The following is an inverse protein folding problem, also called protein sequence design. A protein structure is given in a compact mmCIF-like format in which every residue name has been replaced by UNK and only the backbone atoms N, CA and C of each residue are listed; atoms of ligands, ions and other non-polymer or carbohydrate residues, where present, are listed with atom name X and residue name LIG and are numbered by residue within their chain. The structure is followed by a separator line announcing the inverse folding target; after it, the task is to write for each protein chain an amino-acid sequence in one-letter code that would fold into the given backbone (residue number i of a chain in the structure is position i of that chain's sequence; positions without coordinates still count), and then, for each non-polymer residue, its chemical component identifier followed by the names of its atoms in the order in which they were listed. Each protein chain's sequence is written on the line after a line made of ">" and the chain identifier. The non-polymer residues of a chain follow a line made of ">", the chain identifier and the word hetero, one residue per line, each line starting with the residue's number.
data_IF_259777495198
#
_entry.id   IF_259777495198
#
_cell.length_a   1.000
_cell.length_b   1.000
_cell.length_c   1.000
_cell.angle_alpha   90.00
_cell.angle_beta   90.00
_cell.angle_gamma   90.00
#
_symmetry.space_group_name_H-M   'P 1'
#
loop_
_entity.id
_entity.type
_entity.pdbx_description
1 polymer ?
#
# COMPACT_ATOMS: atom_id res chain seq x y z
N UNK A 1 21.22 -23.59 13.25
CA UNK A 1 20.17 -22.70 12.96
C UNK A 1 19.06 -23.14 13.40
N UNK A 2 18.35 -22.68 14.37
CA UNK A 2 16.77 -22.65 14.24
C UNK A 2 16.39 -21.70 13.65
N UNK A 3 15.61 -22.57 12.98
CA UNK A 3 14.05 -21.76 12.24
C UNK A 3 13.05 -21.26 13.25
N UNK A 4 12.79 -20.12 13.00
CA UNK A 4 11.90 -19.24 13.58
C UNK A 4 10.49 -19.51 12.72
N UNK A 5 9.29 -20.41 12.91
CA UNK A 5 7.67 -19.90 12.26
C UNK A 5 7.66 -19.09 12.94
N UNK A 6 6.47 -17.99 11.97
CA UNK A 6 5.75 -17.16 12.28
C UNK A 6 4.19 -17.22 13.05
N UNK A 7 4.26 -16.55 14.26
CA UNK A 7 2.96 -17.18 15.44
C UNK A 7 2.19 -16.47 14.66
N UNK A 8 0.97 -17.43 14.23
CA UNK A 8 -0.59 -16.71 13.82
C UNK A 8 -1.23 -15.95 15.38
N UNK A 9 -0.74 -14.91 15.50
CA UNK A 9 -1.51 -14.00 16.17
C UNK A 9 -3.19 -14.33 15.67
N UNK A 10 -3.99 -14.60 16.35
CA UNK A 10 -5.33 -14.34 16.72
C UNK A 10 -5.58 -12.85 17.34
N UNK A 11 -5.86 -11.74 17.07
CA UNK A 11 -6.05 -10.44 17.98
C UNK A 11 -7.50 -10.52 17.80
N UNK A 12 -8.24 -11.10 18.58
CA UNK A 12 -9.27 -10.73 19.34
C UNK A 12 -9.05 -9.08 19.70
N UNK A 13 -10.04 -8.40 18.82
CA UNK A 13 -10.18 -6.86 18.95
C UNK A 13 -11.00 -7.00 20.89
N UNK A 14 -10.42 -7.23 21.86
CA UNK A 14 -11.01 -6.86 23.01
C UNK A 14 -11.65 -4.84 23.13
N UNK A 15 -12.48 -4.98 22.51
CA UNK A 15 -13.57 -3.84 22.84
C UNK A 15 -13.66 -3.18 24.26
N UNK A 16 -12.46 -2.21 24.39
CA UNK A 16 -12.26 -1.95 26.25
C UNK A 16 -13.64 -1.00 26.77
N UNK A 17 -14.36 -2.44 27.41
CA UNK A 17 -15.07 -1.64 28.38
C UNK A 17 -14.47 -2.57 29.89
N UNK A 18 -13.39 -1.91 30.64
CA UNK A 18 -12.85 -3.09 31.70
C UNK A 18 -14.45 -2.44 32.81
N UNK A 19 -15.13 -3.60 33.14
CA UNK A 19 -15.99 -3.95 34.21
C UNK A 19 -15.09 -4.51 34.99
N UNK A 20 -14.82 -3.76 35.97
CA UNK A 20 -13.98 -5.29 37.14
C UNK A 20 -15.50 -5.23 38.12
N UNK A 21 -15.81 -6.32 37.82
CA UNK A 21 -16.97 -7.53 38.75
C UNK A 21 -16.07 -7.77 39.92
N UNK A 22 -16.51 -6.79 41.19
CA UNK A 22 -16.22 -7.64 42.05
C UNK A 22 -17.76 -7.95 43.16
N UNK A 23 -18.02 -8.91 42.27
CA UNK A 23 -19.72 -9.32 43.38
C UNK A 23 -19.06 -10.88 44.09
N UNK A 24 -19.76 -10.90 45.02
CA UNK A 24 -19.68 -12.35 45.78
C UNK A 24 -20.35 -13.27 45.25
N UNK A 25 -20.57 -14.09 44.56
CA UNK A 25 -21.48 -15.51 43.95
C UNK A 25 -22.34 -15.55 44.41
N UNK A 26 -22.42 -15.18 46.12
CA UNK A 26 -23.46 -16.03 46.71
C UNK A 26 -24.49 -14.56 47.33
N UNK A 27 -24.48 -13.31 47.02
CA UNK A 27 -25.60 -12.57 47.98
C UNK A 27 -26.83 -12.44 46.81
N UNK A 28 -28.18 -12.53 47.02
CA UNK A 28 -29.32 -11.98 45.89
C UNK A 28 -29.68 -10.39 46.65
N UNK A 29 -28.12 -9.71 46.07
CA UNK A 29 -28.25 -8.30 46.01
C UNK A 29 -29.18 -7.63 44.68
N UNK A 30 -30.16 -7.22 45.28
CA UNK A 30 -31.15 -6.33 44.29
C UNK A 30 -30.04 -5.08 42.97
N UNK A 31 -29.88 -5.37 42.21
CA UNK A 31 -29.07 -4.54 41.02
C UNK A 31 -29.79 -3.32 41.28
N UNK A 32 -29.22 -2.58 41.83
CA UNK A 32 -29.19 -1.36 41.92
C UNK A 32 -28.82 -0.36 40.75
N UNK A 33 -29.54 0.16 40.23
CA UNK A 33 -28.65 1.03 38.94
C UNK A 33 -27.27 1.28 39.19
N UNK A 34 -27.02 1.02 38.52
CA UNK A 34 -25.21 1.38 37.96
C UNK A 34 -24.77 2.98 37.47
N UNK A 35 -24.76 3.99 38.12
CA UNK A 35 -24.02 4.72 37.73
C UNK A 35 -23.35 4.71 37.00
N UNK A 36 -23.28 4.83 35.64
CA UNK A 36 -22.38 5.06 34.44
C UNK A 36 -21.64 6.37 35.56
N UNK A 37 -20.54 6.32 35.70
CA UNK A 37 -19.58 7.75 35.98
C UNK A 37 -19.47 8.16 34.44
N UNK A 38 -19.38 9.43 34.65
CA UNK A 38 -19.13 10.50 33.08
C UNK A 38 -17.99 9.91 32.20
N UNK A 39 -18.47 9.66 31.15
CA UNK A 39 -17.55 8.85 29.98
C UNK A 39 -16.43 10.20 30.19
N UNK A 40 -14.84 9.41 30.70
CA UNK A 40 -13.76 11.04 30.43
C UNK A 40 -14.07 11.04 28.90
N UNK A 41 -12.75 11.65 28.35
CA UNK A 41 -12.49 12.15 27.36
C UNK A 41 -12.17 11.28 26.43
N UNK A 42 -13.02 10.40 25.39
CA UNK A 42 -12.16 9.41 24.53
C UNK A 42 -10.83 9.15 24.23
N UNK A 43 -10.15 8.39 24.94
CA UNK A 43 -8.73 8.10 24.84
C UNK A 43 -8.36 7.52 23.58
N UNK A 44 -9.10 7.70 22.27
CA UNK A 44 -8.77 7.13 21.02
C UNK A 44 -9.41 8.52 20.21
N UNK A 45 -9.95 9.53 21.05
CA UNK A 45 -9.44 11.22 19.97
C UNK A 45 -8.66 11.67 19.64
N UNK A 46 -7.76 11.24 20.00
CA UNK A 46 -6.22 11.62 19.78
C UNK A 46 -5.44 10.92 18.85
N UNK A 47 -5.90 9.89 18.49
CA UNK A 47 -5.39 9.04 16.84
C UNK A 47 -6.34 9.20 16.01
N UNK A 48 -7.33 10.00 16.30
CA UNK A 48 -8.54 10.85 14.99
C UNK A 48 -9.66 9.91 14.59
N UNK A 49 -10.61 10.06 13.48
CA UNK A 49 -11.71 9.52 13.37
C UNK A 49 -11.48 8.27 12.72
N UNK A 50 -10.38 8.08 11.78
CA UNK A 50 -10.08 6.83 11.45
C UNK A 50 -9.11 5.99 11.86
N UNK A 51 -9.15 5.59 13.52
CA UNK A 51 -7.68 5.47 14.01
C UNK A 51 -7.78 3.63 13.93
N UNK A 52 -9.28 3.08 13.98
CA UNK A 52 -9.83 1.88 13.77
C UNK A 52 -9.35 1.52 12.55
N UNK A 53 -10.27 2.20 11.40
CA UNK A 53 -10.25 1.72 10.20
C UNK A 53 -8.62 1.63 9.59
N UNK A 54 -7.72 2.63 9.98
CA UNK A 54 -6.33 2.57 9.55
C UNK A 54 -5.56 1.13 10.27
N UNK A 55 -5.98 0.93 11.24
CA UNK A 55 -5.48 -0.75 11.61
C UNK A 55 -6.30 -1.81 11.18
N UNK A 56 -7.41 -1.68 10.70
CA UNK A 56 -8.08 -2.87 10.28
C UNK A 56 -7.55 -3.07 8.63
N UNK A 57 -7.10 -1.66 7.91
CA UNK A 57 -6.78 -1.26 6.57
C UNK A 57 -5.45 -2.53 6.97
N UNK A 58 -4.31 -2.04 7.59
CA UNK A 58 -3.51 -2.25 7.82
C UNK A 58 -3.17 -4.30 7.70
N UNK A 59 -4.37 -4.61 8.51
CA UNK A 59 -4.42 -6.29 9.10
C UNK A 59 -4.88 -6.54 7.31
N UNK A 60 -6.29 -6.12 7.38
CA UNK A 60 -6.85 -6.84 5.81
C UNK A 60 -5.59 -6.59 4.78
N UNK A 61 -4.29 -6.19 4.59
CA UNK A 61 -3.81 -5.98 3.85
C UNK A 61 -2.58 -7.06 3.99
N UNK A 62 -2.40 -7.47 5.09
CA UNK A 62 -1.70 -8.54 5.49
C UNK A 62 -2.28 -9.86 5.33
N UNK A 63 -3.54 -9.93 6.01
CA UNK A 63 -4.29 -11.01 5.48
C UNK A 63 -4.22 -11.16 3.91
N UNK A 64 -4.41 -10.48 3.24
CA UNK A 64 -4.91 -10.70 1.85
C UNK A 64 -3.36 -11.52 0.94
N UNK A 65 -2.53 -10.43 2.11
CA UNK A 65 -0.73 -10.99 1.15
C UNK A 65 -0.46 -12.22 1.63
N UNK A 66 -1.03 -12.80 2.82
CA UNK A 66 -0.85 -14.38 3.29
C UNK A 66 -1.65 -15.32 2.76
N UNK A 67 -2.91 -14.91 2.11
CA UNK A 67 -4.11 -15.57 1.70
C UNK A 67 -3.65 -16.13 -0.03
N UNK A 68 -2.86 -14.86 -0.73
CA UNK A 68 -2.14 -14.36 -1.97
C UNK A 68 -1.16 -15.65 -2.43
N UNK A 69 -0.37 -15.57 -0.96
CA UNK A 69 0.62 -16.77 -0.77
C UNK A 69 -0.06 -18.29 -0.58
N UNK A 70 -0.96 -18.57 -0.28
CA UNK A 70 -1.83 -20.05 0.18
C UNK A 70 -2.23 -20.43 -0.94
N UNK A 71 -3.11 -19.58 -1.43
CA UNK A 71 -4.00 -20.38 -2.75
C UNK A 71 -3.26 -20.30 -4.10
N UNK A 72 -2.10 -19.59 -3.61
CA UNK A 72 -0.93 -19.99 -4.89
C UNK A 72 -0.15 -20.94 -5.18
N UNK A 73 0.25 -21.56 -3.89
CA UNK A 73 1.16 -22.45 -3.35
C UNK A 73 0.64 -23.78 -3.55
N UNK A 74 0.65 -24.46 -4.63
CA UNK A 74 -0.03 -26.14 -5.23
C UNK A 74 1.00 -27.05 -3.89
N UNK A 75 1.97 -26.75 -3.95
CA UNK A 75 3.27 -27.66 -3.04
C UNK A 75 3.52 -27.01 -1.46
N UNK A 76 2.91 -26.66 -0.86
CA UNK A 76 3.17 -26.27 1.08
C UNK A 76 2.77 -27.62 1.41
N UNK A 77 4.16 -28.48 1.69
CA UNK A 77 4.23 -29.13 2.58
C UNK A 77 2.97 -29.21 3.76
N UNK A 78 1.90 -29.66 3.75
CA UNK A 78 0.56 -30.13 4.87
C UNK A 78 1.52 -30.22 6.18
N UNK A 79 1.68 -29.69 6.95
CA UNK A 79 1.95 -29.22 8.49
C UNK A 79 0.52 -29.84 9.11
N UNK A 80 1.15 -30.90 9.90
CA UNK A 80 -0.53 -31.08 10.65
C UNK A 80 -1.14 -30.00 11.25
N UNK A 81 -1.32 -28.80 11.29
CA UNK A 81 -2.14 -28.04 11.66
C UNK A 81 -3.02 -27.57 10.91
N UNK A 82 -2.50 -27.58 9.35
CA UNK A 82 -3.66 -26.53 8.41
C UNK A 82 -4.61 -27.72 8.48
N UNK A 83 -5.95 -27.75 8.85
CA UNK A 83 -7.11 -28.34 7.91
C UNK A 83 -7.49 -28.04 6.71
N UNK A 84 -6.95 -26.94 6.27
CA UNK A 84 -7.76 -26.45 5.07
C UNK A 84 -7.24 -26.57 4.15
N UNK A 85 -7.62 -26.95 2.71
CA UNK A 85 -6.43 -27.17 1.51
C UNK A 85 -7.21 -25.81 0.33
N UNK A 86 -6.19 -25.17 0.15
CA UNK A 86 -6.19 -24.55 -1.12
C UNK A 86 -6.45 -25.05 -2.45
N UNK A 87 -7.31 -24.44 -3.24
CA UNK A 87 -6.96 -24.77 -4.84
C UNK A 87 -8.04 -26.41 -5.01
N UNK A 88 -8.61 -26.55 -4.39
CA UNK A 88 -9.49 -27.93 -3.99
C UNK A 88 -10.90 -27.35 -4.76
N UNK A 89 -11.70 -26.33 -3.98
CA UNK A 89 -13.01 -26.38 -4.05
C UNK A 89 -12.97 -24.30 -4.23
N UNK A 90 -13.29 -23.84 -5.35
CA UNK A 90 -13.36 -22.08 -5.49
C UNK A 90 -14.16 -21.78 -4.92
N UNK A 91 -15.19 -22.47 -3.90
CA UNK A 91 -16.19 -21.80 -3.39
C UNK A 91 -15.79 -21.70 -1.89
N UNK A 92 -14.83 -23.05 -1.44
CA UNK A 92 -14.52 -22.75 0.24
C UNK A 92 -13.62 -22.04 -0.19
N UNK A 93 -12.55 -21.80 -1.45
CA UNK A 93 -11.40 -20.86 -1.07
C UNK A 93 -12.06 -19.00 -0.96
N UNK A 94 -13.22 -18.64 -1.75
CA UNK A 94 -13.93 -17.88 -1.41
C UNK A 94 -14.68 -17.19 0.01
N UNK A 95 -15.51 -18.29 0.18
CA UNK A 95 -15.64 -18.02 2.20
C UNK A 95 -14.05 -18.02 2.97
N UNK A 96 -13.34 -18.48 2.81
CA UNK A 96 -11.93 -18.02 3.38
C UNK A 96 -11.38 -16.95 3.46
N UNK A 97 -11.69 -16.38 1.83
CA UNK A 97 -11.22 -14.92 1.41
C UNK A 97 -12.50 -14.11 2.44
N UNK A 98 -13.41 -14.14 2.14
CA UNK A 98 -14.14 -13.36 3.30
C UNK A 98 -14.37 -13.28 4.82
N UNK A 99 -13.55 -14.42 5.27
CA UNK A 99 -13.48 -14.42 6.59
C UNK A 99 -11.80 -13.79 6.97
N UNK A 100 -11.28 -13.61 6.15
CA UNK A 100 -9.87 -13.03 6.14
C UNK A 100 -10.03 -11.15 5.83
N UNK A 101 -11.18 -10.90 5.36
CA UNK A 101 -11.91 -9.67 5.22
C UNK A 101 -12.69 -9.07 6.01
N UNK A 102 -13.63 -9.50 6.78
CA UNK A 102 -14.96 -9.17 7.50
C UNK A 102 -14.52 -8.33 8.67
N UNK A 103 -13.79 -8.42 9.58
CA UNK A 103 -13.01 -7.54 10.39
C UNK A 103 -13.07 -5.97 10.02
N UNK A 104 -12.34 -6.18 8.72
CA UNK A 104 -12.01 -4.70 7.88
C UNK A 104 -13.30 -4.48 7.32
N UNK A 105 -14.57 -5.25 6.99
CA UNK A 105 -15.63 -4.87 6.13
C UNK A 105 -16.64 -4.04 7.77
N UNK A 106 -16.39 -5.02 8.91
CA UNK A 106 -16.75 -4.67 9.50
C UNK A 106 -16.71 -2.69 10.53
N UNK A 107 -15.46 -2.71 10.55
CA UNK A 107 -15.22 -1.42 10.57
C UNK A 107 -14.88 -0.27 9.44
N UNK A 108 -15.13 -0.77 8.23
CA UNK A 108 -15.84 0.42 7.22
C UNK A 108 -17.05 0.87 6.96
N UNK A 109 -17.66 -0.07 7.69
CA UNK A 109 -19.31 -0.03 7.59
C UNK A 109 -19.91 0.78 8.45
N UNK A 110 -18.99 0.62 9.87
CA UNK A 110 -19.22 1.99 10.71
C UNK A 110 -18.84 2.68 10.33
N UNK A 111 -18.04 3.48 9.10
CA UNK A 111 -17.26 4.49 8.99
C UNK A 111 -18.22 5.46 7.66
N UNK A 112 -18.24 4.25 7.20
CA UNK A 112 -19.72 4.96 5.50
C UNK A 112 -21.15 4.90 5.81
N UNK A 113 -21.29 4.44 7.18
CA UNK A 113 -22.46 4.38 7.39
C UNK A 113 -23.74 4.13 6.31
N UNK A 114 -24.42 4.32 5.81
CA UNK A 114 -25.91 4.32 4.64
C UNK A 114 -25.01 3.63 3.65
N UNK A 115 -23.87 4.40 2.99
CA UNK A 115 -23.01 4.15 2.12
C UNK A 115 -22.33 2.86 1.75
N UNK A 116 -22.40 2.05 2.76
CA UNK A 116 -21.61 1.35 2.93
C UNK A 116 -21.90 -0.24 2.17
N UNK A 117 -22.99 -0.59 1.89
CA UNK A 117 -23.58 -1.44 1.23
C UNK A 117 -23.79 -1.08 -0.01
N UNK A 118 -24.13 -0.13 -0.71
CA UNK A 118 -23.83 0.47 -1.58
C UNK A 118 -22.31 0.47 -2.28
N UNK A 119 -21.25 0.62 -1.58
CA UNK A 119 -19.97 0.94 -2.29
C UNK A 119 -18.68 -0.17 -1.96
N UNK A 120 -19.06 -0.70 -0.74
CA UNK A 120 -19.08 -2.28 -0.14
C UNK A 120 -19.46 -3.02 0.15
N UNK A 121 -20.19 -3.44 -0.81
CA UNK A 121 -21.29 -4.81 -0.01
C UNK A 121 -20.37 -6.16 0.42
N UNK A 122 -20.92 -6.57 1.40
CA UNK A 122 -20.38 -7.95 2.36
C UNK A 122 -20.12 -8.72 1.42
N UNK A 123 -19.03 -9.64 1.22
CA UNK A 123 -19.08 -10.92 0.23
C UNK A 123 -19.26 -11.05 -0.66
N UNK A 124 -18.61 -9.66 -1.55
CA UNK A 124 -18.58 -9.40 -3.02
C UNK A 124 -16.54 -9.02 -2.92
N UNK A 125 -16.44 -9.79 -3.80
CA UNK A 125 -14.92 -10.23 -3.97
C UNK A 125 -14.71 -9.31 -5.35
N UNK A 126 -15.42 -8.17 -6.23
CA UNK A 126 -15.77 -7.64 -6.95
C UNK A 126 -14.93 -6.38 -6.61
N UNK A 127 -15.67 -5.97 -5.08
CA UNK A 127 -15.89 -4.82 -4.72
C UNK A 127 -14.33 -4.53 -3.99
N UNK A 128 -13.81 -5.33 -3.27
CA UNK A 128 -12.71 -5.48 -2.55
C UNK A 128 -11.56 -4.75 -2.91
N UNK A 129 -11.18 -4.41 -4.23
CA UNK A 129 -10.34 -3.36 -4.56
C UNK A 129 -10.78 -2.17 -4.26
N UNK A 130 -11.91 -1.30 -4.77
CA UNK A 130 -12.53 -0.26 -4.70
C UNK A 130 -12.88 0.09 -2.91
N UNK A 131 -12.99 -1.28 -1.97
CA UNK A 131 -13.36 -1.06 -0.43
C UNK A 131 -11.62 -0.42 0.29
N UNK A 132 -10.65 -0.98 -0.53
CA UNK A 132 -9.54 -0.86 0.50
C UNK A 132 -9.36 0.35 -0.18
N UNK A 133 -9.21 0.91 -1.50
CA UNK A 133 -9.42 2.01 -1.60
C UNK A 133 -9.86 3.27 -1.13
N UNK A 134 -11.10 3.13 -1.40
CA UNK A 134 -11.61 3.91 -0.27
C UNK A 134 -11.10 4.40 1.12
N UNK A 135 -11.12 2.50 1.88
CA UNK A 135 -10.56 3.37 3.42
C UNK A 135 -9.45 3.68 3.39
N UNK A 136 -8.27 3.39 2.40
CA UNK A 136 -7.02 4.23 2.16
C UNK A 136 -7.34 5.90 2.16
N UNK A 137 -8.31 6.06 1.42
CA UNK A 137 -8.90 7.37 1.44
C UNK A 137 -8.97 8.21 2.17
N UNK A 138 -10.27 7.57 3.65
CA UNK A 138 -10.64 7.61 4.62
C UNK A 138 -9.80 7.81 5.32
N UNK A 139 -8.39 7.41 5.86
CA UNK A 139 -7.48 7.49 6.72
C UNK A 139 -6.65 8.31 6.07
N UNK A 140 -6.26 8.63 4.69
CA UNK A 140 -5.47 9.92 4.32
C UNK A 140 -5.94 11.83 5.01
N UNK A 141 -7.53 11.35 5.41
CA UNK A 141 -7.79 12.57 5.84
C UNK A 141 -7.34 13.18 7.01
N UNK A 142 -6.80 12.08 7.65
CA UNK A 142 -5.99 11.95 8.97
C UNK A 142 -5.12 12.44 9.03
N UNK A 143 -4.43 12.64 7.87
CA UNK A 143 -3.24 13.42 7.67
C UNK A 143 -2.95 14.39 7.28
N UNK A 144 -2.10 15.48 7.82
CA UNK A 144 -0.63 15.09 9.05
C UNK A 144 -1.32 15.04 10.45
N UNK A 145 -2.33 15.74 10.99
CA UNK A 145 -3.12 15.81 11.56
C UNK A 145 -3.36 14.77 13.04
N UNK A 146 -3.45 13.55 12.79
CA UNK A 146 -3.52 12.65 13.34
C UNK A 146 -2.78 11.91 13.34
N UNK A 147 -2.17 11.24 11.92
CA UNK A 147 -1.17 10.54 11.46
C UNK A 147 -0.23 11.22 10.82
N UNK A 148 1.13 10.95 11.18
CA UNK A 148 2.51 11.28 10.60
C UNK A 148 2.59 10.51 9.11
N UNK A 149 2.78 11.51 8.43
CA UNK A 149 2.98 10.88 7.04
C UNK A 149 4.04 9.74 6.58
N UNK A 150 4.76 9.98 7.93
CA UNK A 150 5.81 8.54 7.91
C UNK A 150 4.95 7.04 8.06
N UNK A 151 4.06 6.97 9.07
CA UNK A 151 3.11 6.10 9.03
C UNK A 151 1.85 5.84 8.22
N UNK A 152 1.98 6.58 7.67
CA UNK A 152 1.05 6.12 6.47
C UNK A 152 1.30 5.91 4.62
N UNK A 153 2.56 6.51 4.78
CA UNK A 153 3.75 6.24 3.78
C UNK A 153 3.35 4.63 3.63
N UNK A 154 3.78 3.27 4.22
CA UNK A 154 3.87 2.12 4.46
C UNK A 154 2.19 1.44 3.97
N UNK A 155 1.38 2.12 4.66
CA UNK A 155 0.07 1.62 4.30
C UNK A 155 0.20 1.97 2.78
N UNK A 156 -0.12 3.41 1.84
CA UNK A 156 0.14 3.06 0.87
C UNK A 156 0.78 1.92 -0.05
N UNK A 157 2.18 1.93 0.59
CA UNK A 157 2.82 0.56 0.00
C UNK A 157 2.22 -0.63 -0.37
N UNK A 158 1.98 -0.92 0.62
CA UNK A 158 0.70 -1.75 1.09
C UNK A 158 -0.39 -2.11 0.01
N UNK A 159 -1.28 -0.98 -0.18
CA UNK A 159 -2.20 -0.67 -1.19
C UNK A 159 -2.34 -0.94 -2.07
N UNK A 160 -1.01 -0.21 -2.57
CA UNK A 160 -0.35 -0.19 -4.20
C UNK A 160 0.33 -1.73 -4.49
N UNK A 161 0.96 -2.18 -3.58
CA UNK A 161 0.95 -3.67 -4.00
C UNK A 161 -0.04 -4.64 -4.11
N UNK A 162 -0.96 -4.29 -2.76
CA UNK A 162 -2.43 -5.08 -2.73
C UNK A 162 -2.89 -5.05 -4.61
N UNK A 163 -3.16 -3.94 -4.89
CA UNK A 163 -3.81 -3.60 -6.52
C UNK A 163 -2.95 -4.37 -7.07
N UNK A 164 -1.72 -4.13 -7.64
CA UNK A 164 -1.10 -4.45 -8.37
C UNK A 164 -0.14 -6.10 -8.39
N UNK A 165 -0.40 -6.85 -7.09
CA UNK A 165 0.28 -7.85 -7.42
C UNK A 165 -0.58 -8.75 -6.77
N UNK A 166 -1.28 -8.40 -5.16
CA UNK A 166 -1.78 -9.72 -4.29
C UNK A 166 -3.33 -10.01 -4.89
N UNK A 167 -3.89 -8.53 -5.34
CA UNK A 167 -5.20 -8.64 -5.78
C UNK A 167 -5.63 -9.55 -7.25
N UNK A 168 -4.48 -9.22 -8.35
CA UNK A 168 -4.02 -10.33 -9.45
C UNK A 168 -3.80 -11.55 -8.91
N UNK A 169 -3.30 -12.02 -8.25
CA UNK A 169 -2.86 -13.30 -7.43
C UNK A 169 -4.05 -14.50 -6.73
N UNK A 170 -4.58 -13.55 -6.56
CA UNK A 170 -5.88 -13.94 -5.48
C UNK A 170 -6.93 -14.51 -6.38
N UNK A 171 -7.05 -13.15 -7.83
CA UNK A 171 -8.29 -13.92 -8.76
C UNK A 171 -7.51 -15.24 -9.39
N UNK A 172 -5.99 -15.24 -9.71
CA UNK A 172 -5.64 -16.28 -10.41
C UNK A 172 -5.71 -17.36 -9.15
N UNK A 173 -5.48 -17.43 -8.27
CA UNK A 173 -5.62 -18.54 -7.18
C UNK A 173 -6.99 -19.21 -7.17
N UNK A 174 -7.98 -18.33 -7.11
CA UNK A 174 -9.53 -18.76 -7.29
C UNK A 174 -10.66 -18.86 -8.41
N UNK A 175 -9.51 -19.37 -9.55
CA UNK A 175 -9.75 -19.30 -10.87
C UNK A 175 -11.24 -18.70 -11.47
N UNK A 176 -11.40 -17.23 -11.06
CA UNK A 176 -12.04 -16.61 -11.12
C UNK A 176 -11.70 -15.60 -13.06
N UNK A 177 -12.05 -16.62 -13.60
CA UNK A 177 -12.18 -16.22 -15.00
C UNK A 177 -12.88 -14.48 -15.06
N UNK A 178 -12.15 -13.54 -15.32
CA UNK A 178 -12.66 -11.96 -15.31
C UNK A 178 -14.25 -11.56 -16.16
N UNK A 179 -15.52 -11.69 -15.12
CA UNK A 179 -16.59 -10.96 -15.23
C UNK A 179 -16.46 -9.46 -15.58
N UNK A 180 -16.09 -9.33 -17.21
CA UNK A 180 -15.53 -8.56 -18.02
C UNK A 180 -16.38 -7.49 -17.17
N UNK A 181 -15.59 -5.94 -16.61
CA UNK A 181 -16.16 -4.52 -16.23
C UNK A 181 -16.76 -4.46 -15.09
N UNK A 182 -17.45 -5.13 -14.51
CA UNK A 182 -18.31 -4.72 -12.81
C UNK A 182 -17.19 -4.38 -11.84
N UNK A 183 -16.32 -4.36 -12.17
CA UNK A 183 -15.55 -3.72 -10.75
C UNK A 183 -14.39 -1.93 -11.77
N UNK A 184 -14.64 -2.02 -13.23
CA UNK A 184 -14.37 -0.83 -13.82
C UNK A 184 -14.67 0.63 -13.74
N UNK A 185 -16.13 0.36 -13.56
CA UNK A 185 -17.31 1.62 -13.78
C UNK A 185 -17.99 1.32 -12.45
N UNK A 186 -17.58 1.26 -11.16
CA UNK A 186 -18.04 1.80 -9.66
C UNK A 186 -17.46 3.31 -10.13
N UNK A 187 -18.86 4.14 -9.80
CA UNK A 187 -18.78 5.70 -9.53
C UNK A 187 -19.07 5.68 -8.13
N UNK A 188 -17.83 5.79 -7.44
CA UNK A 188 -17.25 5.99 -6.41
C UNK A 188 -17.64 7.68 -6.20
N UNK A 189 -18.15 7.95 -5.16
CA UNK A 189 -18.27 9.23 -4.97
C UNK A 189 -17.17 10.11 -4.97
N UNK A 190 -16.52 11.30 -5.34
CA UNK A 190 -15.42 12.18 -5.58
C UNK A 190 -15.28 12.10 -3.76
N UNK A 191 -16.09 12.59 -2.90
CA UNK A 191 -15.88 12.36 -1.44
C UNK A 191 -14.65 11.20 -1.08
N UNK A 192 -14.66 9.58 -1.68
CA UNK A 192 -13.89 8.95 -1.55
C UNK A 192 -12.89 8.52 -1.98
N UNK A 193 -12.26 9.30 -3.10
CA UNK A 193 -11.42 9.62 -4.36
C UNK A 193 -10.00 10.63 -3.73
N UNK A 194 -8.61 9.88 -3.92
CA UNK A 194 -7.36 10.41 -3.43
C UNK A 194 -6.76 11.13 -4.32
N UNK A 195 -7.39 10.94 -5.57
CA UNK A 195 -5.97 10.71 -6.66
C UNK A 195 -6.63 12.10 -7.30
N UNK A 196 -7.41 12.74 -7.26
CA UNK A 196 -7.89 14.20 -7.78
C UNK A 196 -6.57 15.28 -7.62
N UNK A 197 -5.67 15.50 -8.24
CA UNK A 197 -5.22 16.85 -8.41
C UNK A 197 -5.58 17.96 -8.64
N UNK A 198 -7.16 17.89 -8.26
CA UNK A 198 -7.76 19.09 -8.42
C UNK A 198 -8.47 19.36 -7.07
N UNK A 199 -7.80 19.44 -6.02
CA UNK A 199 -7.79 20.79 -5.10
C UNK A 199 -6.86 21.65 -4.65
N UNK A 200 -6.89 22.29 -5.99
CA UNK A 200 -6.19 23.88 -5.84
C UNK A 200 -7.49 24.49 -4.76
N UNK A 201 -7.42 24.69 -3.82
CA UNK A 201 -8.36 25.06 -2.78
C UNK A 201 -7.22 25.60 -1.68
N UNK A 202 -6.49 26.17 -1.47
CA UNK A 202 -6.25 27.29 -0.46
C UNK A 202 -5.96 26.50 0.78
N UNK A 203 -4.92 26.62 1.29
CA UNK A 203 -4.49 26.67 2.72
C UNK A 203 -3.09 27.64 2.07
N UNK A 204 -2.70 28.55 2.22
CA UNK A 204 -1.58 29.31 2.71
C UNK A 204 -0.84 28.65 3.54
N UNK A 205 -0.23 27.68 3.60
CA UNK A 205 1.25 27.04 4.19
C UNK A 205 2.13 27.96 3.26
N UNK A 206 2.52 29.19 4.65
CA UNK A 206 3.52 30.40 4.39
C UNK A 206 4.87 29.56 4.02
N UNK A 207 5.11 30.29 3.06
CA UNK A 207 6.11 30.45 2.19
C UNK A 207 7.84 30.21 3.00
N UNK A 208 8.26 29.22 2.62
CA UNK A 208 9.54 28.50 2.33
C UNK A 208 9.64 27.95 0.82
N UNK A 209 9.06 29.05 -0.53
CA UNK A 209 9.06 28.29 -1.54
C UNK A 209 9.65 27.69 -2.57
N UNK A 210 11.43 27.58 -2.23
CA UNK A 210 12.17 27.18 -3.07
C UNK A 210 12.31 25.92 -2.84
N UNK A 211 12.13 25.32 -2.02
CA UNK A 211 12.57 23.22 -1.40
C UNK A 211 10.73 23.27 -2.17
N UNK A 212 9.66 23.73 -1.89
CA UNK A 212 8.47 23.23 -2.54
C UNK A 212 7.94 23.03 -3.66
N UNK A 213 8.43 24.42 -4.61
CA UNK A 213 8.31 24.49 -5.91
C UNK A 213 9.28 23.46 -6.24
N UNK A 214 10.40 23.13 -5.96
CA UNK A 214 11.70 22.59 -6.46
C UNK A 214 11.09 20.77 -6.42
N UNK A 215 10.62 20.19 -5.17
CA UNK A 215 10.28 18.83 -4.96
C UNK A 215 9.27 18.77 -5.64
N UNK A 216 7.90 19.78 -5.82
CA UNK A 216 6.66 19.38 -6.74
C UNK A 216 7.08 19.24 -8.22
N UNK A 217 7.71 20.16 -8.58
CA UNK A 217 8.09 20.26 -10.06
C UNK A 217 9.50 18.50 -10.23
N UNK A 218 10.28 18.22 -9.31
CA UNK A 218 10.64 16.78 -9.26
C UNK A 218 9.72 15.65 -9.67
N UNK A 219 8.93 15.74 -8.88
CA UNK A 219 7.69 14.66 -8.21
C UNK A 219 7.01 14.78 -9.87
N UNK A 220 6.54 16.23 -10.27
CA UNK A 220 5.73 15.85 -11.83
C UNK A 220 7.24 15.48 -12.99
N UNK A 221 8.25 15.37 -13.20
CA UNK A 221 9.13 14.74 -14.15
C UNK A 221 9.39 13.67 -13.59
N UNK A 222 9.03 12.72 -12.18
CA UNK A 222 9.21 11.45 -11.77
C UNK A 222 7.67 11.02 -12.62
N UNK A 223 7.22 11.33 -12.41
CA UNK A 223 5.62 11.52 -13.17
C UNK A 223 5.49 10.96 -14.73
N UNK A 224 6.48 11.91 -15.25
CA UNK A 224 6.39 12.11 -16.68
C UNK A 224 7.84 10.76 -17.03
N UNK A 225 8.39 10.78 -16.61
CA UNK A 225 9.57 9.45 -16.76
C UNK A 225 9.06 8.20 -16.05
N UNK A 226 8.23 7.97 -15.17
CA UNK A 226 7.64 6.76 -15.05
C UNK A 226 6.53 5.97 -16.42
N UNK A 227 5.70 7.70 -16.61
CA UNK A 227 4.49 6.80 -18.07
C UNK A 227 5.78 7.13 -19.16
N UNK A 228 6.41 7.34 -19.50
CA UNK A 228 7.46 6.97 -20.36
C UNK A 228 7.96 5.61 -20.38
N UNK A 229 8.41 5.40 -19.13
CA UNK A 229 9.12 3.85 -19.03
C UNK A 229 7.87 3.07 -19.14
N UNK A 230 6.93 3.27 -19.07
CA UNK A 230 5.85 2.29 -19.30
C UNK A 230 5.21 2.12 -20.74
N UNK A 231 5.26 3.44 -21.29
CA UNK A 231 5.35 3.13 -22.98
C UNK A 231 6.45 2.55 -23.51
N UNK A 232 7.50 2.95 -23.06
CA UNK A 232 9.12 2.10 -23.52
C UNK A 232 8.60 0.80 -23.89
N UNK A 233 8.45 0.18 -22.69
CA UNK A 233 8.01 -1.66 -22.30
C UNK A 233 7.03 -1.57 -22.86
N UNK A 234 5.93 -0.95 -23.13
CA UNK A 234 4.80 -1.26 -23.92
C UNK A 234 5.02 -1.74 -25.08
N UNK A 235 5.77 -0.41 -25.96
CA UNK A 235 6.52 -0.83 -27.41
C UNK A 235 7.69 -1.55 -27.50
N UNK A 236 8.24 -2.30 -26.73
CA UNK A 236 9.25 -3.87 -27.17
C UNK A 236 8.65 -4.50 -26.89
N UNK A 237 7.41 -4.86 -26.47
CA UNK A 237 6.78 -6.09 -26.86
C UNK A 237 5.84 -6.00 -28.29
N UNK A 238 6.25 -4.82 -28.97
CA UNK A 238 5.98 -5.04 -30.46
C UNK A 238 7.27 -5.70 -31.49
N UNK A 239 8.27 -5.69 -31.15
CA UNK A 239 9.78 -6.04 -31.63
C UNK A 239 10.16 -5.26 -31.58
N UNK A 240 10.42 -4.38 -30.78
CA UNK A 240 12.08 -3.42 -30.78
C UNK A 240 13.30 -4.28 -29.69
N UNK A 241 14.30 -3.55 -30.39
CA UNK A 241 15.54 -4.13 -30.10
C UNK A 241 15.96 -3.50 -28.91
N UNK A 242 16.37 -4.40 -28.05
CA UNK A 242 16.73 -4.41 -26.44
C UNK A 242 17.74 -3.01 -26.01
N UNK A 243 18.78 -2.98 -27.01
CA UNK A 243 19.69 -2.07 -27.01
C UNK A 243 18.89 -0.27 -27.04
N UNK A 244 18.05 -0.08 -27.95
CA UNK A 244 17.37 1.03 -28.14
C UNK A 244 16.22 1.05 -27.24
N UNK A 245 15.48 -0.02 -26.22
CA UNK A 245 14.60 0.29 -25.15
C UNK A 245 15.25 0.61 -23.60
N UNK A 246 16.56 -0.05 -23.53
CA UNK A 246 17.69 0.44 -22.34
C UNK A 246 17.83 2.40 -23.14
N UNK A 247 18.29 2.08 -24.14
CA UNK A 247 18.75 3.44 -24.50
C UNK A 247 17.46 4.48 -24.23
N UNK A 248 16.24 4.59 -24.44
CA UNK A 248 14.92 5.08 -24.36
C UNK A 248 14.99 5.53 -22.85
N UNK A 249 14.95 4.60 -21.83
CA UNK A 249 14.48 4.75 -20.98
C UNK A 249 15.84 5.07 -20.11
N UNK A 250 17.24 5.44 -20.30
CA UNK A 250 18.20 5.99 -20.28
C UNK A 250 18.23 7.62 -20.39
N UNK A 251 17.33 7.85 -21.55
CA UNK A 251 17.32 9.19 -22.24
C UNK A 251 15.62 9.68 -21.34
N UNK A 252 14.71 8.96 -20.76
CA UNK A 252 13.54 9.21 -19.98
C UNK A 252 13.73 9.77 -18.27
N UNK A 253 14.99 8.71 -18.22
CA UNK A 253 15.29 9.19 -16.63
C UNK A 253 16.64 9.94 -16.69
N UNK A 254 17.13 10.48 -17.75
CA UNK A 254 17.81 11.52 -17.38
C UNK A 254 17.97 12.97 -16.91
N UNK A 255 16.65 13.05 -17.25
CA UNK A 255 16.14 14.89 -16.55
C UNK A 255 16.13 14.78 -14.65
N UNK A 256 15.48 13.64 -14.52
CA UNK A 256 15.19 13.51 -13.06
C UNK A 256 16.50 13.12 -12.22
N UNK A 257 17.23 12.13 -13.08
CA UNK A 257 18.37 11.71 -12.41
C UNK A 257 19.54 13.01 -12.01
N UNK A 258 19.51 14.13 -13.22
CA UNK A 258 20.10 15.14 -12.93
C UNK A 258 19.73 16.08 -11.67
N UNK A 259 18.62 16.22 -11.70
CA UNK A 259 17.95 17.16 -10.51
C UNK A 259 18.39 15.90 -9.08
N UNK A 260 18.35 14.76 -9.45
CA UNK A 260 18.35 13.86 -7.78
C UNK A 260 19.69 13.42 -7.79
N UNK A 261 20.65 13.79 -8.28
CA UNK A 261 22.17 13.12 -8.26
C UNK A 261 22.21 11.60 -8.43
N UNK A 262 21.27 11.14 -9.05
CA UNK A 262 21.38 9.26 -9.39
C UNK A 262 21.89 9.35 -10.86
N UNK A 263 22.64 7.93 -10.89
CA UNK A 263 22.86 7.25 -12.04
C UNK A 263 22.01 6.85 -12.79
N UNK A 264 21.23 7.38 -14.05
CA UNK A 264 20.06 7.70 -14.99
C UNK A 264 20.24 6.04 -15.41
N UNK A 265 21.41 5.15 -15.57
CA UNK A 265 21.58 4.13 -17.03
C UNK A 265 21.56 2.84 -15.90
N UNK A 266 21.40 3.09 -14.34
CA UNK A 266 21.48 2.25 -12.89
C UNK A 266 19.88 2.01 -12.03
N UNK A 267 18.70 1.35 -12.43
CA UNK A 267 17.54 1.36 -11.84
C UNK A 267 17.34 1.34 -10.72
N UNK A 268 18.50 0.70 -10.11
CA UNK A 268 18.30 1.09 -8.34
C UNK A 268 18.62 1.77 -7.97
N UNK A 269 19.68 3.15 -8.75
CA UNK A 269 19.88 4.01 -8.18
C UNK A 269 18.58 5.40 -8.34
N UNK A 270 17.75 4.86 -9.57
CA UNK A 270 16.80 5.44 -9.95
C UNK A 270 15.46 5.36 -8.72
N UNK A 271 15.41 3.89 -8.46
CA UNK A 271 14.60 3.64 -7.42
C UNK A 271 14.49 3.95 -5.84
N UNK A 272 16.22 4.14 -5.40
CA UNK A 272 16.28 4.47 -4.36
C UNK A 272 16.28 6.25 -3.75
N UNK A 273 17.08 7.12 -5.34
CA UNK A 273 16.60 8.22 -5.74
C UNK A 273 15.00 8.39 -5.21
N UNK A 274 14.17 7.51 -5.65
CA UNK A 274 12.62 7.72 -6.02
C UNK A 274 11.94 7.75 -4.09
N UNK A 275 12.84 6.96 -3.54
CA UNK A 275 12.46 6.56 -2.59
C UNK A 275 13.29 7.95 -1.56
N UNK A 276 13.91 8.26 -1.50
CA UNK A 276 14.55 9.64 -1.19
C UNK A 276 13.70 10.83 -0.94
N UNK A 277 13.40 11.05 -2.68
CA UNK A 277 12.32 12.04 -2.65
C UNK A 277 10.65 12.01 -2.11
N UNK A 278 10.77 10.97 -1.55
CA UNK A 278 9.03 10.78 -0.39
C UNK A 278 9.45 10.75 0.53
N UNK A 279 10.59 10.81 0.98
CA UNK A 279 10.89 11.66 2.22
C UNK A 279 11.47 12.97 2.23
N UNK A 280 11.47 13.86 0.82
CA UNK A 280 11.78 15.12 0.37
C UNK A 280 10.23 15.70 0.52
N UNK A 281 8.94 14.53 -0.12
CA UNK A 281 7.50 15.04 -0.05
C UNK A 281 7.26 14.81 1.54
N UNK A 282 7.26 14.04 2.14
CA UNK A 282 6.66 14.05 3.66
C UNK A 282 7.23 15.60 4.83
N UNK A 283 8.51 15.69 4.36
CA UNK A 283 9.40 17.13 4.70
C UNK A 283 8.10 18.29 4.47
N UNK A 284 7.56 18.35 2.99
CA UNK A 284 6.97 19.41 2.03
C UNK A 284 5.75 18.91 2.92
N UNK A 285 5.05 18.37 3.79
CA UNK A 285 3.70 17.72 3.97
C UNK A 285 2.67 18.19 2.95
N UNK A 286 2.99 17.24 1.99
CA UNK A 286 2.03 17.26 0.96
C UNK A 286 1.60 15.98 0.41
N UNK A 287 0.76 15.33 1.33
CA UNK A 287 0.37 13.76 1.03
C UNK A 287 -0.37 13.77 -0.21
N UNK A 288 -1.12 14.44 -0.89
CA UNK A 288 -1.42 14.13 -2.44
C UNK A 288 -0.30 13.46 -3.28
N UNK A 289 0.49 14.93 -3.22
CA UNK A 289 1.81 14.11 -4.04
C UNK A 289 2.75 13.25 -3.30
N UNK A 290 2.89 12.80 -2.78
CA UNK A 290 3.17 11.46 -1.88
C UNK A 290 2.60 10.72 -2.24
N UNK A 291 1.23 10.45 -1.64
CA UNK A 291 0.28 9.10 -2.37
C UNK A 291 0.40 9.11 -4.19
N UNK A 292 0.47 9.66 -4.83
CA UNK A 292 0.44 9.76 -6.15
C UNK A 292 2.37 9.18 -6.66
N UNK A 293 2.84 10.04 -5.96
CA UNK A 293 4.81 9.39 -5.71
C UNK A 293 4.66 7.66 -5.72
N UNK A 294 4.04 7.23 -4.37
CA UNK A 294 4.34 6.09 -4.01
C UNK A 294 4.07 5.09 -5.06
N UNK A 295 2.23 5.01 -5.37
CA UNK A 295 1.79 4.55 -6.19
C UNK A 295 2.54 5.03 -7.64
N UNK A 296 2.94 5.50 -8.03
CA UNK A 296 3.73 6.02 -9.40
C UNK A 296 5.24 4.82 -9.08
N UNK A 297 5.48 4.85 -7.77
CA UNK A 297 7.05 4.12 -8.32
C UNK A 297 6.79 2.89 -8.11
N UNK A 298 5.57 2.44 -7.80
CA UNK A 298 5.52 1.08 -6.94
C UNK A 298 5.26 0.10 -8.47
N UNK A 299 4.21 0.96 -9.03
CA UNK A 299 3.78 0.74 -10.89
C UNK A 299 4.82 0.29 -11.42
N UNK A 300 6.05 1.48 -11.26
CA UNK A 300 6.90 1.21 -11.90
C UNK A 300 7.45 0.14 -11.86
N UNK A 301 8.31 -0.08 -10.57
CA UNK A 301 8.83 -1.08 -10.14
C UNK A 301 8.50 -2.44 -10.71
N UNK A 302 7.26 -2.72 -10.64
CA UNK A 302 6.74 -4.01 -11.18
C UNK A 302 6.47 -4.07 -12.64
N UNK A 303 6.41 -3.10 -13.12
CA UNK A 303 6.48 -3.10 -14.98
C UNK A 303 7.94 -3.41 -15.13
N UNK A 304 8.72 -3.24 -14.39
CA UNK A 304 10.47 -3.17 -14.56
C UNK A 304 10.72 -4.67 -14.09
N UNK A 305 10.36 -5.06 -12.96
CA UNK A 305 10.31 -6.27 -12.40
C UNK A 305 9.85 -7.60 -13.46
N UNK A 306 8.54 -7.19 -14.08
CA UNK A 306 8.08 -8.16 -15.40
C UNK A 306 8.94 -8.04 -16.40
N UNK A 307 9.40 -6.49 -17.00
CA UNK A 307 10.27 -6.89 -17.81
C UNK A 307 11.59 -7.74 -18.06
N UNK A 308 12.08 -8.01 -16.99
CA UNK A 308 13.57 -8.54 -16.47
C UNK A 308 13.09 -10.26 -16.56
N UNK A 309 12.25 -10.11 -16.03
CA UNK A 309 11.72 -11.70 -15.93
C UNK A 309 11.68 -12.15 -16.94
N UNK A 310 11.30 -11.36 -18.40
CA UNK A 310 10.91 -11.75 -19.91
C UNK A 310 11.90 -11.85 -20.33
N UNK A 311 13.17 -10.55 -20.17
CA UNK A 311 14.58 -10.24 -20.99
C UNK A 311 15.80 -10.50 -20.51
N UNK A 312 15.40 -10.88 -19.14
CA UNK A 312 16.65 -10.17 -18.16
C UNK A 312 18.20 -10.82 -18.03
N UNK A 313 17.82 -12.17 -19.16
CA UNK A 313 19.60 -12.82 -19.05
C UNK A 313 20.40 -11.65 -20.27
N UNK A 314 19.43 -10.65 -20.47
CA UNK A 314 20.85 -9.64 -21.18
C UNK A 314 20.26 -8.09 -21.23
N UNK A 315 19.20 -8.36 -20.31
CA UNK A 315 18.87 -6.66 -19.33
C UNK A 315 19.17 -6.27 -18.50
N UNK A 316 19.49 -7.14 -17.24
CA UNK A 316 19.47 -7.15 -15.88
C UNK A 316 20.83 -6.90 -15.50
N UNK A 317 21.98 -7.49 -16.07
CA UNK A 317 23.10 -6.81 -15.87
C UNK A 317 23.51 -5.79 -16.42
N UNK A 318 22.88 -4.86 -16.88
CA UNK A 318 23.20 -3.84 -17.72
C UNK A 318 22.71 -2.71 -16.79
N UNK A 319 21.62 -2.92 -16.45
CA UNK A 319 20.26 -2.11 -15.86
C UNK A 319 19.82 -2.35 -14.67
N UNK A 320 20.53 -3.54 -13.90
CA UNK A 320 20.44 -3.77 -12.46
C UNK A 320 22.06 -3.89 -11.95
N UNK A 321 22.44 -2.28 -11.31
CA UNK A 321 23.86 -2.58 -10.86
C UNK A 321 23.92 -2.27 -9.62
N UNK A 322 24.38 -3.58 -9.11
CA UNK A 322 24.51 -3.31 -7.31
C UNK A 322 25.65 -2.58 -7.23
N UNK A 323 25.92 -1.70 -7.22
CA UNK A 323 27.82 -0.60 -7.18
C UNK A 323 28.49 -1.22 -6.75
N UNK A 324 29.26 -1.71 -7.10
CA UNK A 324 30.68 -2.28 -6.64
C UNK A 324 30.94 -1.53 -5.59
N UNK A 325 31.39 -2.16 -4.39
CA UNK A 325 32.40 -1.10 -3.48
C UNK A 325 33.66 -0.78 -4.44
N UNK A 326 32.92 1.08 -4.37
CA UNK A 326 34.15 1.34 -5.12
C UNK A 326 35.22 1.72 -4.17
N UNK A 327 36.33 0.56 -3.68
CA UNK A 327 37.67 0.30 -3.94
C UNK A 327 38.43 2.28 -3.62
N UNK A 328 39.12 2.50 -2.59
CA UNK A 328 39.83 3.34 -2.61
C UNK A 328 38.83 4.64 -2.20
N UNK A 329 38.41 5.19 -0.73
CA UNK A 329 38.02 6.40 -0.13
C UNK A 329 39.36 6.53 0.02
N UNK A 330 40.38 7.60 -1.02
CA UNK A 330 41.55 8.11 -1.13
C UNK A 330 41.34 9.06 -0.27
N UNK A 331 41.83 9.01 1.33
CA UNK A 331 42.55 10.29 2.12
C UNK A 331 43.12 11.07 1.30
N UNK A 332 42.60 12.49 0.70
CA UNK A 332 43.32 13.40 0.38
C UNK A 332 43.63 14.18 1.99
N UNK A 333 44.28 13.82 2.59
CA UNK A 333 45.00 14.60 3.65
C UNK A 333 46.75 14.89 2.71
N UNK A 334 46.18 16.25 2.38
CA UNK A 334 47.66 16.69 2.12
C UNK A 334 47.29 17.94 2.39
N UNK A 335 48.09 18.28 3.61
CA UNK A 335 48.63 19.58 4.45
C UNK A 335 49.54 20.11 3.17
N UNK A 336 49.60 21.98 3.35
CA UNK A 336 50.38 22.32 4.27
C UNK A 336 50.32 22.33 5.72
#
# INVERSE_FOLDING_TARGET
>A
MKQLLPVLVSLTCHVGSSYKFKGDPTSNQEWTDVEIAPEGPDPLAEYGPHADLSMALSLVLTNLSNYSGLINSRDVPHNANLTYYFGADPHQDLLVLYDKVQGFYEVLHEVLGENASRYCPYRSQYYMPACIEIAACLVQRDVPKYMPLEAYAPILEQVTRFETIIWEAIKHGLGSEDPSEIGADLDIPQEYICDENDHSHDHPASLLQGDVSQTSAVSSAMHRATRSTHQILAEHAANTSLDHTVQRLEEAWHPVCNALGCDHTNFLDIHLASHRHSMALMQASSTSQLHAHIKSRQKLHLNMVRFTNTHGAAFADRFYRTRKPSGTMRRSLAEP
#
